data_IF_385995839926
#
_entry.id   IF_385995839926
#
_cell.length_a   1.000
_cell.length_b   1.000
_cell.length_c   1.000
_cell.angle_alpha   90.00
_cell.angle_beta   90.00
_cell.angle_gamma   90.00
#
_symmetry.space_group_name_H-M   'P 1'
#
loop_
_entity.id
_entity.type
_entity.pdbx_description
1 polymer ?
#
# COMPACT_ATOMS: atom_id res chain seq x y z
N UNK A 1 -5.31 -23.16 -38.86
CA UNK A 1 -4.11 -23.15 -38.54
C UNK A 1 -3.82 -22.93 -37.03
N UNK A 2 -3.39 -23.97 -36.75
CA UNK A 2 -2.98 -24.26 -35.10
C UNK A 2 -1.70 -23.43 -34.96
N UNK A 3 -1.70 -22.31 -34.31
CA UNK A 3 -0.36 -21.25 -34.15
C UNK A 3 0.53 -21.96 -33.60
N UNK A 4 1.76 -21.90 -34.44
CA UNK A 4 3.02 -22.56 -34.31
C UNK A 4 3.55 -22.08 -33.04
N UNK A 5 3.07 -20.80 -32.81
CA UNK A 5 3.62 -20.42 -31.15
C UNK A 5 2.47 -19.02 -30.69
N UNK A 6 2.52 -18.73 -29.48
CA UNK A 6 1.71 -17.71 -28.86
C UNK A 6 2.77 -16.80 -27.92
N UNK A 7 3.95 -17.19 -28.62
CA UNK A 7 5.03 -15.85 -27.73
C UNK A 7 4.68 -14.47 -27.68
N UNK A 8 3.67 -13.96 -28.62
CA UNK A 8 3.41 -12.74 -28.71
C UNK A 8 1.85 -12.17 -28.60
N UNK A 9 1.19 -13.16 -28.20
CA UNK A 9 -0.07 -13.18 -27.68
C UNK A 9 -0.25 -11.58 -26.95
N UNK A 10 -1.55 -11.11 -28.04
CA UNK A 10 -2.37 -9.52 -27.61
C UNK A 10 -2.69 -9.64 -26.15
N UNK A 11 -2.86 -8.41 -25.59
CA UNK A 11 -3.34 -8.43 -23.86
C UNK A 11 -4.32 -8.98 -23.79
N UNK A 12 -4.76 -9.49 -22.83
CA UNK A 12 -5.58 -10.45 -22.55
C UNK A 12 -6.67 -9.08 -21.67
N UNK A 13 -7.64 -8.99 -21.74
CA UNK A 13 -8.65 -8.43 -20.88
C UNK A 13 -9.96 -9.04 -20.05
N UNK A 14 -10.39 -9.51 -21.02
CA UNK A 14 -11.65 -9.61 -21.06
C UNK A 14 -12.14 -11.30 -20.62
N UNK A 15 -12.97 -12.24 -20.38
CA UNK A 15 -12.95 -13.59 -19.86
C UNK A 15 -13.31 -14.30 -21.52
N UNK A 16 -13.82 -13.99 -22.28
CA UNK A 16 -13.37 -13.62 -23.65
C UNK A 16 -12.56 -13.92 -24.79
N UNK A 17 -11.80 -13.20 -23.82
CA UNK A 17 -10.11 -12.92 -24.34
C UNK A 17 -9.35 -14.37 -24.12
N UNK A 18 -9.55 -14.34 -23.03
CA UNK A 18 -9.36 -16.00 -22.03
C UNK A 18 -9.66 -17.11 -23.28
N UNK A 19 -10.09 -17.28 -22.88
CA UNK A 19 -11.28 -18.52 -23.97
C UNK A 19 -11.06 -18.27 -24.82
N UNK A 20 -10.73 -17.62 -25.51
CA UNK A 20 -9.64 -17.54 -26.87
C UNK A 20 -8.53 -17.25 -27.31
N UNK A 21 -7.58 -17.31 -25.92
CA UNK A 21 -6.06 -17.50 -25.91
C UNK A 21 -6.30 -19.30 -25.63
N UNK A 22 -6.89 -20.02 -25.03
CA UNK A 22 -6.28 -21.37 -24.51
C UNK A 22 -7.17 -21.86 -26.01
N UNK A 23 -8.36 -21.60 -26.63
CA UNK A 23 -8.42 -22.20 -28.10
C UNK A 23 -7.70 -21.88 -29.04
N UNK A 24 -7.15 -20.99 -29.08
CA UNK A 24 -5.58 -20.50 -30.09
C UNK A 24 -4.29 -20.82 -29.67
N UNK A 25 -4.42 -21.81 -28.43
CA UNK A 25 -2.78 -21.48 -27.88
C UNK A 25 -2.68 -22.89 -27.28
N UNK A 26 -3.46 -23.63 -27.17
CA UNK A 26 -3.44 -25.16 -26.27
C UNK A 26 -2.40 -25.84 -26.92
N UNK A 27 -1.83 -25.75 -26.05
CA UNK A 27 -0.62 -27.38 -26.46
C UNK A 27 0.74 -27.35 -27.31
N UNK A 28 0.59 -25.62 -27.50
CA UNK A 28 2.14 -24.77 -28.30
C UNK A 28 3.07 -24.95 -27.09
N UNK A 29 3.91 -24.76 -27.66
CA UNK A 29 5.57 -24.56 -26.70
C UNK A 29 5.98 -23.04 -26.20
N UNK A 30 5.92 -22.23 -26.87
CA UNK A 30 6.02 -21.12 -26.09
C UNK A 30 4.54 -19.84 -26.11
N UNK A 31 4.47 -19.64 -24.98
CA UNK A 31 3.26 -18.95 -24.56
C UNK A 31 4.01 -17.66 -24.15
N UNK A 32 3.05 -16.28 -24.53
CA UNK A 32 3.44 -14.93 -23.59
C UNK A 32 2.96 -14.01 -24.39
N UNK A 33 3.08 -12.90 -23.86
CA UNK A 33 1.63 -11.59 -23.91
C UNK A 33 3.10 -10.12 -24.47
N UNK A 34 2.69 -9.41 -25.50
CA UNK A 34 3.21 -8.77 -25.81
C UNK A 34 3.93 -7.54 -24.95
N UNK A 35 4.35 -6.41 -24.80
CA UNK A 35 5.49 -5.99 -23.39
C UNK A 35 4.79 -4.25 -23.13
N UNK A 36 3.27 -4.56 -23.53
CA UNK A 36 2.96 -3.18 -23.57
C UNK A 36 2.10 -2.98 -21.97
N UNK A 37 1.25 -3.88 -21.86
CA UNK A 37 0.02 -4.27 -20.85
C UNK A 37 -0.14 -5.51 -20.19
N UNK A 38 -0.79 -5.52 -19.10
CA UNK A 38 -0.36 -6.30 -17.77
C UNK A 38 0.40 -8.01 -18.13
N UNK A 39 1.51 -8.19 -17.96
CA UNK A 39 2.18 -9.40 -18.38
C UNK A 39 1.74 -10.68 -17.20
N UNK A 40 0.33 -10.79 -17.02
CA UNK A 40 -0.21 -11.51 -16.53
C UNK A 40 -1.52 -12.28 -16.66
N UNK A 41 -0.80 -13.65 -16.79
CA UNK A 41 -2.34 -14.97 -16.92
C UNK A 41 -2.84 -15.03 -15.28
N UNK A 42 -4.28 -14.88 -15.79
CA UNK A 42 -4.55 -14.77 -14.14
C UNK A 42 -5.93 -16.31 -14.43
N UNK A 43 -5.61 -17.60 -14.02
CA UNK A 43 -6.28 -18.63 -14.22
C UNK A 43 -7.65 -18.99 -13.25
N UNK A 44 -8.29 -17.62 -13.01
CA UNK A 44 -9.36 -18.10 -12.37
C UNK A 44 -10.40 -17.61 -13.37
N UNK A 45 -10.19 -16.94 -14.49
CA UNK A 45 -10.82 -16.57 -15.65
C UNK A 45 -11.17 -18.06 -16.28
N UNK A 46 -10.17 -19.17 -16.41
CA UNK A 46 -10.27 -20.58 -17.37
C UNK A 46 -10.90 -21.82 -16.04
N UNK A 47 -10.81 -22.63 -16.67
CA UNK A 47 -11.17 -23.91 -15.94
C UNK A 47 -10.17 -24.95 -15.81
N UNK A 48 -10.04 -25.41 -14.82
CA UNK A 48 -8.41 -26.08 -14.60
C UNK A 48 -8.23 -27.21 -15.91
N UNK A 49 -9.35 -27.63 -16.74
CA UNK A 49 -9.08 -28.52 -17.92
C UNK A 49 -8.39 -27.89 -18.88
N UNK A 50 -9.00 -26.65 -19.37
CA UNK A 50 -8.67 -25.37 -20.17
C UNK A 50 -7.15 -25.20 -19.70
N UNK A 51 -6.92 -24.54 -18.46
CA UNK A 51 -5.61 -24.42 -17.89
C UNK A 51 -4.78 -25.82 -18.53
N UNK A 52 -4.59 -27.13 -17.75
CA UNK A 52 -4.34 -27.86 -18.50
C UNK A 52 -4.21 -28.49 -19.76
N UNK A 53 -4.72 -28.04 -20.18
CA UNK A 53 -4.71 -27.85 -21.96
C UNK A 53 -3.43 -27.10 -22.58
N UNK A 54 -3.90 -25.88 -21.90
CA UNK A 54 -3.20 -24.71 -22.64
C UNK A 54 -1.66 -24.98 -22.44
N UNK A 55 -1.56 -25.72 -20.88
CA UNK A 55 0.42 -25.53 -20.37
C UNK A 55 1.02 -26.98 -20.92
N UNK A 56 -0.22 -27.88 -21.41
CA UNK A 56 0.71 -29.62 -21.72
C UNK A 56 1.18 -29.91 -22.53
N UNK A 57 2.15 -28.84 -22.88
CA UNK A 57 3.24 -29.15 -23.85
C UNK A 57 4.40 -27.41 -23.42
N UNK A 58 3.95 -26.78 -22.70
CA UNK A 58 4.31 -25.47 -23.05
C UNK A 58 5.61 -25.59 -22.11
N UNK A 59 6.69 -24.80 -23.06
CA UNK A 59 8.31 -25.40 -22.17
C UNK A 59 8.52 -24.17 -21.97
N UNK A 60 8.51 -22.82 -22.63
CA UNK A 60 8.70 -21.34 -22.39
C UNK A 60 7.67 -20.49 -21.99
N UNK A 61 7.74 -19.48 -20.82
CA UNK A 61 6.51 -18.79 -20.84
C UNK A 61 7.22 -16.71 -20.88
N UNK A 62 6.12 -16.44 -21.31
CA UNK A 62 6.88 -14.81 -21.06
C UNK A 62 5.43 -13.96 -21.00
N UNK A 63 4.99 -14.42 -19.49
CA UNK A 63 4.09 -13.97 -18.99
C UNK A 63 4.42 -14.45 -17.12
N UNK A 64 3.50 -13.86 -16.07
CA UNK A 64 3.06 -14.10 -15.12
C UNK A 64 2.09 -15.55 -14.91
N UNK A 65 2.02 -16.17 -14.10
CA UNK A 65 0.70 -17.05 -13.86
C UNK A 65 0.42 -17.25 -12.49
N UNK A 66 -0.95 -16.45 -12.34
CA UNK A 66 -1.75 -16.27 -11.45
C UNK A 66 -2.70 -17.47 -11.06
N UNK A 67 -2.61 -18.73 -10.49
CA UNK A 67 -3.12 -19.44 -9.94
C UNK A 67 -3.95 -18.47 -8.53
N UNK A 68 -5.05 -17.95 -8.06
CA UNK A 68 -5.14 -17.47 -7.48
C UNK A 68 -6.95 -17.70 -7.39
N UNK A 69 -7.55 -17.60 -6.03
CA UNK A 69 -9.01 -17.95 -5.73
C UNK A 69 -9.81 -19.20 -6.61
N UNK A 70 -8.81 -20.34 -7.13
CA UNK A 70 -9.45 -21.01 -7.81
C UNK A 70 -9.91 -22.26 -7.50
N UNK A 71 -10.91 -23.07 -7.94
CA UNK A 71 -11.10 -24.41 -7.72
C UNK A 71 -9.96 -25.86 -7.81
N UNK A 72 -9.18 -25.08 -8.44
CA UNK A 72 -7.91 -25.98 -8.96
C UNK A 72 -7.48 -27.09 -8.09
N UNK A 73 -7.44 -28.53 -8.60
CA UNK A 73 -7.21 -29.63 -7.85
C UNK A 73 -5.94 -29.85 -7.64
N UNK A 74 -5.43 -29.99 -9.08
CA UNK A 74 -4.35 -30.75 -9.91
C UNK A 74 -4.06 -29.70 -11.26
N UNK A 75 -3.49 -28.55 -11.17
CA UNK A 75 -3.54 -27.72 -11.93
C UNK A 75 -1.80 -28.06 -12.52
N UNK A 76 -1.32 -28.55 -13.74
CA UNK A 76 -0.14 -28.96 -14.42
C UNK A 76 0.51 -27.46 -15.13
N UNK A 77 1.84 -27.56 -14.63
CA UNK A 77 2.44 -27.14 -15.07
C UNK A 77 4.51 -27.74 -15.63
N UNK A 78 4.19 -28.92 -15.29
CA UNK A 78 5.30 -30.36 -15.77
C UNK A 78 6.29 -29.63 -16.94
N UNK A 79 5.80 -29.49 -18.16
CA UNK A 79 6.21 -29.12 -19.07
C UNK A 79 7.14 -28.02 -19.03
N UNK A 80 7.34 -26.97 -18.25
CA UNK A 80 8.03 -25.67 -18.08
C UNK A 80 9.43 -25.84 -17.96
N UNK A 81 10.12 -25.25 -18.92
CA UNK A 81 11.87 -25.32 -18.93
C UNK A 81 12.29 -23.87 -18.24
N UNK A 82 11.48 -22.91 -18.99
CA UNK A 82 12.06 -21.52 -18.95
C UNK A 82 10.36 -20.49 -18.49
N UNK A 83 11.10 -19.17 -18.09
CA UNK A 83 10.02 -18.43 -17.16
C UNK A 83 11.07 -16.94 -18.02
N UNK A 84 10.33 -16.06 -18.72
CA UNK A 84 10.76 -14.62 -18.84
C UNK A 84 10.32 -13.67 -17.43
N UNK A 85 11.42 -13.27 -16.52
CA UNK A 85 10.99 -12.74 -15.64
C UNK A 85 10.74 -11.22 -15.33
N UNK A 86 9.68 -10.75 -15.18
CA UNK A 86 9.82 -8.73 -14.97
C UNK A 86 10.06 -8.62 -13.49
N UNK A 87 11.08 -8.20 -13.79
CA UNK A 87 11.61 -7.10 -11.98
C UNK A 87 10.42 -6.80 -11.36
N UNK A 88 10.47 -7.24 -10.90
CA UNK A 88 9.31 -6.26 -9.35
C UNK A 88 7.98 -7.22 -9.78
N UNK A 89 7.80 -8.04 -10.40
CA UNK A 89 6.31 -9.09 -10.27
C UNK A 89 6.72 -10.32 -10.51
N UNK A 90 5.98 -11.38 -9.00
CA UNK A 90 6.51 -12.58 -9.12
C UNK A 90 5.85 -12.89 -10.14
N UNK A 91 7.04 -14.41 -10.63
CA UNK A 91 6.22 -14.89 -12.00
C UNK A 91 5.08 -16.13 -11.59
N UNK A 92 5.48 -16.39 -10.36
CA UNK A 92 4.23 -17.55 -10.29
C UNK A 92 3.36 -16.75 -8.47
N UNK A 93 1.76 -16.68 -8.90
CA UNK A 93 1.36 -16.71 -7.17
C UNK A 93 0.34 -17.58 -7.76
N UNK A 94 0.52 -18.74 -6.61
CA UNK A 94 -0.51 -19.96 -5.71
C UNK A 94 -1.01 -19.23 -4.81
N UNK A 95 -2.24 -19.01 -4.99
CA UNK A 95 -2.64 -18.18 -3.42
C UNK A 95 -4.09 -18.59 -3.35
N UNK A 96 -4.87 -18.69 -2.22
CA UNK A 96 -6.39 -18.90 -2.05
C UNK A 96 -6.77 -20.46 -2.97
N UNK A 97 -6.34 -21.50 -3.25
CA UNK A 97 -6.39 -22.17 -4.15
C UNK A 97 -7.09 -23.28 -3.04
N UNK A 98 -8.32 -23.57 -2.43
CA UNK A 98 -8.46 -24.67 -1.14
C UNK A 98 -8.18 -25.94 -1.93
N UNK A 99 -9.08 -26.15 -2.69
CA UNK A 99 -8.88 -27.38 -3.22
C UNK A 99 -7.89 -27.42 -4.09
N UNK A 100 -6.66 -27.37 -3.70
CA UNK A 100 -5.53 -27.41 -4.42
C UNK A 100 -4.94 -28.73 -3.76
N UNK A 101 -5.06 -29.87 -4.46
CA UNK A 101 -4.43 -30.88 -3.73
C UNK A 101 -2.12 -31.29 -4.51
N UNK A 102 -2.21 -30.96 -5.45
CA UNK A 102 -1.21 -30.95 -6.33
C UNK A 102 -0.69 -30.11 -7.07
N UNK A 103 0.32 -29.43 -7.04
CA UNK A 103 0.94 -28.71 -8.09
C UNK A 103 1.59 -29.47 -8.81
N UNK A 104 1.45 -29.99 -9.91
CA UNK A 104 2.23 -30.72 -10.79
C UNK A 104 3.61 -30.01 -11.45
N UNK A 105 4.66 -29.95 -10.93
CA UNK A 105 5.51 -29.19 -11.70
C UNK A 105 6.37 -30.10 -12.42
N UNK A 106 7.62 -28.74 -13.13
CA UNK A 106 8.34 -29.82 -14.13
C UNK A 106 9.55 -30.43 -13.42
N UNK A 107 10.06 -31.72 -13.77
CA UNK A 107 10.63 -32.53 -12.93
C UNK A 107 12.20 -31.67 -12.76
N UNK A 108 12.69 -31.30 -13.62
CA UNK A 108 13.71 -30.54 -13.38
C UNK A 108 13.68 -28.92 -13.08
N UNK A 109 14.54 -28.26 -12.24
CA UNK A 109 13.91 -27.00 -12.39
C UNK A 109 14.32 -25.79 -13.27
N UNK A 110 13.25 -24.69 -13.40
CA UNK A 110 13.09 -24.20 -14.30
C UNK A 110 14.85 -22.68 -14.85
N UNK A 111 15.04 -22.57 -15.87
CA UNK A 111 15.63 -21.63 -16.03
C UNK A 111 14.98 -19.68 -16.45
N UNK A 112 15.85 -18.71 -15.42
CA UNK A 112 15.09 -17.94 -16.05
C UNK A 112 15.61 -16.77 -17.46
N UNK A 113 14.68 -15.77 -17.81
CA UNK A 113 15.29 -14.52 -18.47
C UNK A 113 14.95 -13.88 -18.08
N UNK A 114 16.01 -12.49 -18.09
CA UNK A 114 17.28 -12.50 -17.94
C UNK A 114 17.54 -13.59 -17.05
N UNK A 115 19.26 -14.35 -17.65
CA UNK A 115 19.66 -15.46 -17.07
C UNK A 115 20.29 -14.83 -15.61
N UNK A 116 19.97 -15.86 -14.74
CA UNK A 116 20.12 -15.26 -13.40
C UNK A 116 19.32 -14.42 -12.54
N UNK A 117 18.26 -14.31 -12.83
CA UNK A 117 17.48 -13.11 -12.32
C UNK A 117 16.15 -13.85 -11.32
N UNK A 118 16.21 -13.86 -10.01
CA UNK A 118 15.15 -14.25 -9.21
C UNK A 118 13.62 -14.69 -9.59
N UNK A 119 13.41 -15.47 -9.62
CA UNK A 119 12.44 -16.00 -9.75
C UNK A 119 11.37 -15.84 -8.63
N UNK A 120 10.73 -15.02 -8.37
CA UNK A 120 9.44 -15.02 -6.78
C UNK A 120 8.67 -15.84 -7.22
N UNK A 121 8.12 -16.78 -6.21
CA UNK A 121 7.07 -17.55 -6.52
C UNK A 121 6.05 -17.59 -4.29
N UNK A 122 4.51 -17.07 -4.75
CA UNK A 122 4.43 -16.85 -4.04
C UNK A 122 3.32 -18.32 -3.54
N UNK A 123 3.23 -18.51 -2.31
CA UNK A 123 2.72 -19.56 -2.28
C UNK A 123 2.05 -19.94 -0.94
N UNK A 124 0.65 -18.78 -0.71
CA UNK A 124 -0.01 -18.70 0.63
C UNK A 124 -1.42 -19.49 0.43
N UNK A 125 -2.08 -19.97 1.36
CA UNK A 125 -3.69 -19.82 0.98
C UNK A 125 -4.04 -21.27 0.73
N UNK A 126 -3.42 -21.95 -0.12
CA UNK A 126 -3.74 -22.97 -0.60
C UNK A 126 -3.53 -24.31 0.28
N UNK A 127 -4.92 -25.52 -0.46
CA UNK A 127 -4.29 -26.26 0.14
C UNK A 127 -4.21 -27.19 1.58
N UNK A 128 -5.76 -26.89 2.28
CA UNK A 128 -5.65 -27.68 3.79
C UNK A 128 -7.04 -28.41 3.56
N UNK A 129 -7.01 -29.75 3.22
CA UNK A 129 -8.16 -30.48 3.31
C UNK A 129 -8.60 -30.33 4.52
N UNK A 130 -9.67 -30.29 5.22
CA UNK A 130 -10.11 -30.93 6.16
C UNK A 130 -9.40 -31.23 7.10
N UNK A 131 -8.61 -32.37 6.61
CA UNK A 131 -8.12 -33.88 7.41
C UNK A 131 -6.67 -34.21 7.14
N UNK A 132 -5.61 -32.69 6.85
CA UNK A 132 -3.99 -32.76 6.24
C UNK A 132 -3.43 -32.65 7.76
N UNK A 133 -2.89 -33.42 8.84
CA UNK A 133 -2.15 -33.06 9.96
C UNK A 133 -0.72 -32.02 9.61
N UNK A 134 -0.36 -31.46 10.92
CA UNK A 134 1.42 -30.37 10.57
C UNK A 134 1.81 -31.36 10.04
N UNK A 135 2.08 -32.82 9.60
CA UNK A 135 3.21 -33.48 9.54
C UNK A 135 3.23 -34.25 8.03
N UNK A 136 1.87 -33.69 7.20
CA UNK A 136 1.85 -34.16 5.62
C UNK A 136 2.58 -33.03 4.95
N UNK A 137 3.55 -33.63 4.50
CA UNK A 137 4.33 -32.99 3.50
C UNK A 137 3.63 -32.38 2.21
N UNK A 138 3.58 -30.57 2.05
CA UNK A 138 2.45 -29.58 2.25
C UNK A 138 2.43 -29.87 0.31
N UNK A 139 1.70 -29.79 -0.67
CA UNK A 139 2.18 -29.33 -2.07
C UNK A 139 2.98 -28.63 -2.57
N UNK A 140 3.48 -27.98 -1.55
CA UNK A 140 4.99 -27.06 -2.10
C UNK A 140 5.88 -27.94 -2.33
N UNK A 141 6.04 -29.28 -1.52
CA UNK A 141 7.48 -29.96 -1.77
C UNK A 141 8.13 -29.59 -3.29
N UNK A 142 7.43 -29.57 -4.28
CA UNK A 142 7.65 -29.51 -6.03
C UNK A 142 7.73 -28.00 -6.15
N UNK A 143 7.33 -26.80 -5.95
CA UNK A 143 7.20 -25.72 -5.94
C UNK A 143 8.59 -24.96 -6.08
N UNK A 144 9.59 -25.16 -5.37
CA UNK A 144 11.38 -24.66 -5.36
C UNK A 144 11.70 -25.41 -6.94
N UNK A 145 10.86 -26.29 -7.71
CA UNK A 145 11.43 -26.46 -9.06
C UNK A 145 10.66 -25.72 -10.17
N UNK A 146 10.17 -24.59 -9.80
CA UNK A 146 9.77 -23.44 -10.36
C UNK A 146 10.55 -22.27 -10.43
N UNK A 147 11.70 -22.82 -9.59
CA UNK A 147 12.07 -21.91 -8.55
C UNK A 147 13.94 -22.00 -9.12
N UNK A 148 15.13 -21.45 -10.19
CA UNK A 148 16.18 -21.43 -10.10
C UNK A 148 17.00 -21.15 -8.67
N UNK A 149 18.06 -22.13 -9.04
CA UNK A 149 18.49 -22.50 -7.09
C UNK A 149 19.91 -21.37 -7.08
N UNK A 150 20.78 -21.05 -8.47
CA UNK A 150 21.88 -20.37 -8.28
C UNK A 150 21.58 -18.73 -8.37
N UNK A 151 20.33 -18.04 -8.69
CA UNK A 151 20.82 -16.54 -7.87
C UNK A 151 19.73 -16.28 -6.63
N UNK A 152 18.51 -17.12 -6.47
CA UNK A 152 17.57 -16.65 -5.69
C UNK A 152 15.86 -17.12 -6.07
N UNK A 153 15.57 -18.17 -5.39
CA UNK A 153 14.20 -18.48 -5.52
C UNK A 153 13.81 -18.47 -3.87
N UNK A 154 12.72 -16.78 -4.20
CA UNK A 154 11.64 -16.96 -2.55
C UNK A 154 10.78 -17.31 -2.76
N UNK A 155 10.54 -18.56 -2.47
CA UNK A 155 9.23 -19.35 -1.64
C UNK A 155 8.85 -18.26 -0.40
N UNK A 156 7.39 -17.88 -0.88
CA UNK A 156 7.15 -17.06 0.73
C UNK A 156 6.03 -17.99 1.17
N UNK A 157 5.74 -18.45 2.24
CA UNK A 157 4.99 -19.65 2.63
C UNK A 157 3.65 -19.02 4.03
N UNK A 158 2.44 -19.47 3.97
CA UNK A 158 1.87 -19.14 5.00
C UNK A 158 2.37 -19.05 6.42
N UNK A 159 2.55 -17.67 7.01
CA UNK A 159 2.75 -17.21 8.01
C UNK A 159 1.34 -16.73 8.81
N UNK A 160 1.26 -15.91 9.82
CA UNK A 160 0.28 -15.83 11.11
C UNK A 160 -0.13 -14.35 10.24
N UNK A 161 0.54 -13.84 9.59
CA UNK A 161 0.41 -12.44 9.33
C UNK A 161 0.76 -12.40 7.76
N UNK A 162 0.94 -13.66 7.13
CA UNK A 162 0.84 -13.61 5.30
C UNK A 162 -0.84 -14.40 5.25
N UNK A 163 -1.90 -14.89 6.04
CA UNK A 163 -2.87 -15.01 6.17
C UNK A 163 -4.02 -14.78 6.76
N UNK A 164 -3.73 -13.48 7.35
CA UNK A 164 -4.60 -12.72 8.60
C UNK A 164 -6.51 -13.06 8.14
N UNK A 165 -7.02 -13.55 9.20
CA UNK A 165 -8.17 -14.49 8.91
C UNK A 165 -9.41 -13.53 9.15
N UNK A 166 -9.26 -12.77 9.88
CA UNK A 166 -10.18 -11.86 10.13
C UNK A 166 -10.25 -10.26 10.57
N UNK A 167 -10.78 -9.27 10.24
CA UNK A 167 -10.29 -7.76 9.74
C UNK A 167 -9.63 -7.74 11.72
N UNK A 168 -9.00 -6.49 11.38
CA UNK A 168 -7.80 -6.04 12.79
C UNK A 168 -9.01 -5.49 13.66
N UNK A 169 -9.23 -6.35 14.98
CA UNK A 169 -10.09 -5.62 16.16
C UNK A 169 -9.09 -4.66 17.00
N UNK A 170 -8.15 -5.39 16.97
CA UNK A 170 -7.05 -4.93 17.85
C UNK A 170 -5.67 -4.21 17.04
N UNK A 171 -5.83 -3.13 16.88
CA UNK A 171 -4.41 -2.88 16.54
C UNK A 171 -3.09 -2.41 17.31
N UNK A 172 -3.27 -2.71 18.14
CA UNK A 172 -2.14 -3.01 19.13
C UNK A 172 -1.61 -4.24 19.46
N UNK A 173 -2.42 -5.22 19.66
CA UNK A 173 -2.27 -6.82 19.47
C UNK A 173 -1.36 -6.65 17.66
N UNK A 174 -2.34 -6.40 17.20
CA UNK A 174 -2.10 -6.55 15.75
C UNK A 174 -0.19 -6.48 14.84
N UNK A 175 0.22 -5.35 15.73
CA UNK A 175 1.28 -4.18 15.34
C UNK A 175 2.27 -5.32 16.35
N UNK A 176 2.01 -5.81 17.50
CA UNK A 176 2.61 -6.92 18.32
C UNK A 176 3.13 -8.01 17.59
N UNK A 177 2.03 -8.35 17.21
CA UNK A 177 2.11 -10.32 16.31
C UNK A 177 2.94 -10.00 14.79
N UNK A 178 2.68 -9.03 14.24
CA UNK A 178 2.98 -8.72 13.15
C UNK A 178 4.62 -8.20 12.87
N UNK A 179 4.91 -7.61 14.02
CA UNK A 179 5.96 -6.63 13.87
C UNK A 179 7.57 -7.08 13.37
N UNK A 180 7.89 -8.91 13.55
CA UNK A 180 8.93 -9.06 12.50
C UNK A 180 8.34 -9.92 11.22
N UNK A 181 7.33 -9.56 10.83
CA UNK A 181 6.70 -10.40 9.74
C UNK A 181 7.63 -9.99 8.36
N UNK A 182 7.72 -10.69 7.25
CA UNK A 182 8.57 -10.04 6.35
C UNK A 182 7.50 -10.02 5.28
N UNK A 183 6.07 -10.63 5.50
CA UNK A 183 4.69 -10.77 4.89
C UNK A 183 3.75 -10.43 5.68
N UNK A 184 2.83 -9.21 4.84
CA UNK A 184 1.69 -8.80 6.02
C UNK A 184 0.62 -9.12 4.48
N UNK A 185 -0.22 -9.94 4.95
CA UNK A 185 -1.22 -10.03 3.45
C UNK A 185 -2.65 -10.82 5.00
N UNK A 186 -3.40 -10.38 4.11
CA UNK A 186 -5.28 -10.96 4.72
C UNK A 186 -5.40 -12.20 3.71
N UNK A 187 -5.99 -13.27 4.71
CA UNK A 187 -6.81 -13.85 3.80
C UNK A 187 -7.76 -13.74 3.14
N UNK A 188 -8.17 -14.68 2.19
CA UNK A 188 -9.19 -14.22 0.68
C UNK A 188 -10.10 -14.30 1.35
N UNK A 189 -10.89 -12.56 1.12
CA UNK A 189 -11.82 -12.18 0.85
C UNK A 189 -11.83 -11.29 2.07
N UNK A 190 -10.66 -11.38 2.55
CA UNK A 190 -10.15 -10.63 3.97
C UNK A 190 -9.32 -8.87 3.75
N UNK A 191 -9.94 -7.98 4.02
CA UNK A 191 -9.29 -6.75 3.80
C UNK A 191 -8.72 -6.37 4.99
N UNK A 192 -7.17 -6.54 5.02
CA UNK A 192 -6.64 -5.94 6.33
C UNK A 192 -6.20 -4.50 5.64
N UNK A 193 -6.88 -3.50 6.85
CA UNK A 193 -6.40 -2.32 6.47
C UNK A 193 -5.79 -1.56 7.57
N UNK A 194 -5.12 -1.08 7.70
CA UNK A 194 -4.55 0.01 8.40
C UNK A 194 -4.94 1.50 9.02
N UNK A 195 -4.98 1.67 9.82
CA UNK A 195 -5.25 3.48 9.55
C UNK A 195 -4.35 3.85 10.99
N UNK A 196 -3.30 5.09 9.94
CA UNK A 196 -2.00 5.36 11.18
C UNK A 196 -2.64 6.59 12.18
N UNK A 197 -3.57 6.65 12.09
CA UNK A 197 -3.94 7.60 13.08
C UNK A 197 -4.51 6.74 14.06
N UNK A 198 -4.67 5.78 14.43
CA UNK A 198 -4.75 4.59 15.51
C UNK A 198 -3.27 3.93 16.18
N UNK A 199 -2.19 4.74 15.61
CA UNK A 199 -0.84 4.31 15.73
C UNK A 199 -0.07 5.43 16.17
N UNK A 200 0.99 5.61 16.81
CA UNK A 200 1.91 5.94 17.22
C UNK A 200 3.01 5.83 16.59
N UNK A 201 3.97 6.57 16.21
CA UNK A 201 5.44 6.46 15.26
C UNK A 201 6.35 5.67 15.56
N UNK A 202 6.79 4.63 16.77
CA UNK A 202 7.06 3.40 17.40
C UNK A 202 6.77 2.57 17.05
N UNK A 203 4.85 1.94 17.22
CA UNK A 203 4.40 1.47 16.70
C UNK A 203 4.01 0.91 14.76
N UNK A 204 4.06 2.04 14.31
CA UNK A 204 4.55 2.01 12.52
C UNK A 204 5.79 1.83 12.24
N UNK A 205 7.00 2.31 12.88
CA UNK A 205 8.56 1.36 12.68
C UNK A 205 8.67 0.09 13.64
N UNK A 206 7.62 0.02 14.35
CA UNK A 206 7.89 -1.66 14.74
C UNK A 206 7.13 -2.43 13.63
N UNK A 207 5.79 -2.09 12.79
CA UNK A 207 5.28 -2.99 12.25
C UNK A 207 5.58 -3.04 10.83
N UNK A 208 6.08 -2.17 10.35
CA UNK A 208 7.13 -2.08 8.82
C UNK A 208 7.92 -1.90 8.74
N UNK A 209 8.58 -1.67 9.87
CA UNK A 209 10.72 -1.97 9.98
C UNK A 209 11.28 -3.10 9.38
N UNK A 210 10.36 -4.39 9.16
CA UNK A 210 11.32 -5.50 8.33
C UNK A 210 10.32 -5.91 7.31
N UNK A 211 9.42 -5.20 7.04
CA UNK A 211 8.47 -5.58 6.08
C UNK A 211 8.81 -5.66 4.81
N UNK A 212 8.55 -6.40 3.97
CA UNK A 212 8.94 -6.93 2.50
C UNK A 212 8.25 -6.60 1.66
N UNK A 213 6.85 -7.50 2.05
CA UNK A 213 5.94 -7.35 1.06
C UNK A 213 4.49 -7.34 1.99
N UNK A 214 3.76 -6.13 1.31
CA UNK A 214 2.10 -5.68 1.84
C UNK A 214 1.40 -5.88 0.74
N UNK A 215 0.19 -6.59 0.81
CA UNK A 215 -1.17 -7.19 0.63
C UNK A 215 -1.89 -6.17 1.73
N UNK A 216 -2.07 -5.06 1.85
CA UNK A 216 -2.59 -4.12 2.76
C UNK A 216 -3.08 -2.67 2.38
N UNK A 217 -4.08 -2.10 2.73
CA UNK A 217 -4.26 -0.76 2.69
C UNK A 217 -3.78 -0.20 3.76
N UNK A 218 -2.96 0.80 3.69
CA UNK A 218 -2.72 1.59 4.52
C UNK A 218 -3.01 2.72 4.62
N UNK A 219 -3.74 3.57 5.70
CA UNK A 219 -4.78 5.37 5.51
C UNK A 219 -3.72 5.45 6.66
N UNK A 220 -3.35 7.39 5.86
CA UNK A 220 -3.01 8.33 7.05
C UNK A 220 -3.85 9.54 6.43
N UNK A 221 -4.99 10.10 7.07
CA UNK A 221 -6.09 10.91 6.46
C UNK A 221 -5.85 12.09 7.89
N UNK A 222 -5.19 13.00 7.63
CA UNK A 222 -5.32 14.21 8.86
C UNK A 222 -4.39 13.82 9.94
N UNK A 223 -3.35 12.84 9.76
CA UNK A 223 -2.30 12.40 11.10
C UNK A 223 -1.30 13.29 10.84
N UNK A 224 -0.42 13.38 12.27
CA UNK A 224 0.11 14.42 12.91
C UNK A 224 1.69 13.60 12.60
N UNK A 225 1.61 12.38 11.80
CA UNK A 225 2.83 12.03 11.30
C UNK A 225 3.79 11.92 10.63
N UNK A 226 5.10 12.73 11.07
CA UNK A 226 6.57 13.54 9.97
C UNK A 226 6.92 12.92 9.41
N UNK A 227 6.83 11.13 9.74
CA UNK A 227 7.80 10.61 8.98
C UNK A 227 7.19 8.88 9.11
N UNK A 228 6.88 8.49 7.97
CA UNK A 228 7.00 7.14 7.21
C UNK A 228 7.92 6.38 6.23
N UNK A 229 8.30 5.46 7.02
CA UNK A 229 9.77 5.04 6.81
C UNK A 229 8.70 2.88 6.47
N UNK A 230 9.60 2.29 5.16
CA UNK A 230 9.15 1.55 4.87
C UNK A 230 10.44 0.64 4.72
N UNK A 231 11.80 0.52 5.25
CA UNK A 231 13.12 0.50 4.92
C UNK A 231 13.48 -0.89 3.78
N UNK A 232 12.74 -1.37 4.58
CA UNK A 232 13.03 -3.65 3.62
C UNK A 232 12.15 -3.53 2.16
N UNK A 233 11.10 -2.87 2.44
CA UNK A 233 9.56 -2.69 1.12
C UNK A 233 9.64 -2.89 -0.30
N UNK A 234 10.04 -4.54 -0.31
CA UNK A 234 9.88 -4.84 -2.16
C UNK A 234 8.68 -5.05 -2.84
N UNK A 235 7.86 -4.89 -2.09
CA UNK A 235 6.59 -5.15 -3.09
C UNK A 235 5.36 -4.51 -2.22
N UNK A 236 3.92 -4.22 -2.60
CA UNK A 236 3.11 -3.32 -2.24
C UNK A 236 1.80 -3.00 -2.90
N UNK A 237 0.96 -4.11 -2.43
CA UNK A 237 -0.47 -4.20 -3.04
C UNK A 237 -1.57 -3.96 -2.39
N UNK A 238 -2.53 -3.05 -2.83
CA UNK A 238 -3.50 -2.71 -1.93
C UNK A 238 -4.37 -4.42 -1.38
N UNK A 239 -5.29 -3.96 -0.77
CA UNK A 239 -6.00 -4.72 -0.24
C UNK A 239 -7.31 -5.58 -0.32
N UNK A 240 -7.39 -4.61 -2.10
CA UNK A 240 -8.65 -5.29 -2.54
C UNK A 240 -8.63 -4.42 -3.80
N UNK A 241 -9.25 -4.91 -4.74
CA UNK A 241 -9.29 -3.94 -5.91
C UNK A 241 -10.39 -2.84 -5.98
N UNK A 242 -9.54 -2.04 -6.62
CA UNK A 242 -10.46 -0.28 -6.47
C UNK A 242 -10.22 0.50 -5.09
N UNK A 243 -9.21 -0.05 -4.08
CA UNK A 243 -8.68 0.19 -2.96
C UNK A 243 -7.04 1.05 -3.41
N UNK A 244 -7.39 2.03 -2.34
CA UNK A 244 -5.24 2.39 -2.23
C UNK A 244 -4.49 1.55 -1.64
N UNK A 245 -3.32 0.87 -1.84
CA UNK A 245 -2.69 0.40 -0.49
C UNK A 245 -1.89 1.42 0.07
N UNK A 246 -1.93 2.81 -0.46
CA UNK A 246 -1.50 3.51 0.21
C UNK A 246 -2.19 5.04 0.26
N UNK A 247 -3.00 5.41 1.17
CA UNK A 247 -3.52 6.87 1.30
C UNK A 247 -2.97 7.68 2.19
N UNK A 248 -2.54 8.36 1.55
CA UNK A 248 -1.70 9.59 2.62
C UNK A 248 -2.47 11.27 1.85
N UNK A 249 -3.26 11.34 2.89
CA UNK A 249 -4.60 12.55 2.57
C UNK A 249 -4.23 13.63 3.61
N UNK A 250 -4.07 14.91 3.39
CA UNK A 250 -4.08 16.06 4.34
C UNK A 250 -3.23 16.08 5.76
N UNK A 251 -1.91 15.36 5.59
CA UNK A 251 -1.47 15.18 6.81
C UNK A 251 -0.48 16.24 7.45
N UNK A 252 -0.50 17.35 8.22
CA UNK A 252 0.11 18.69 7.58
C UNK A 252 1.12 18.89 8.57
N UNK A 253 1.96 17.86 9.07
CA UNK A 253 3.42 17.65 9.36
C UNK A 253 4.38 16.79 8.91
N UNK A 254 3.45 15.80 7.67
CA UNK A 254 4.68 14.55 7.03
C UNK A 254 5.47 15.21 6.61
N UNK A 255 6.53 15.44 6.74
CA UNK A 255 8.15 15.57 6.23
C UNK A 255 8.73 14.66 4.97
N UNK A 256 8.36 13.43 5.40
CA UNK A 256 9.06 12.71 5.21
C UNK A 256 8.43 10.94 4.87
N UNK A 257 8.22 10.71 3.82
CA UNK A 257 7.84 9.08 3.33
C UNK A 257 8.92 8.81 2.85
N UNK A 258 9.52 7.36 3.24
CA UNK A 258 11.05 6.59 2.71
C UNK A 258 10.25 5.02 2.00
N UNK A 259 10.79 4.75 0.89
CA UNK A 259 10.44 3.54 0.26
C UNK A 259 12.00 3.83 -0.15
N UNK A 260 12.62 2.03 -0.26
CA UNK A 260 13.79 1.63 -0.99
C UNK A 260 13.66 2.22 -2.53
N UNK A 261 14.38 2.31 -3.52
CA UNK A 261 14.51 2.57 -4.74
C UNK A 261 14.07 1.21 -6.00
N UNK A 262 14.51 0.20 -4.82
CA UNK A 262 13.94 -0.90 -6.11
C UNK A 262 12.75 -1.74 -5.82
N UNK A 263 11.29 -0.92 -4.78
CA UNK A 263 9.92 -1.52 -4.50
C UNK A 263 9.42 -1.25 -6.05
N UNK A 264 8.41 -2.27 -5.73
CA UNK A 264 7.39 -2.32 -6.88
C UNK A 264 6.13 -1.77 -6.06
N UNK A 265 5.07 -1.46 -6.57
CA UNK A 265 3.44 -1.22 -6.60
C UNK A 265 2.85 -1.90 -7.61
N UNK A 266 1.74 -2.09 -7.06
CA UNK A 266 0.30 -1.91 -7.98
C UNK A 266 -0.10 -0.97 -8.55
N UNK A 267 0.49 -0.13 -8.37
CA UNK A 267 0.17 1.50 -8.91
C UNK A 267 -1.01 2.13 -7.93
N UNK A 268 -1.71 1.61 -6.73
CA UNK A 268 -2.67 2.08 -6.05
C UNK A 268 -2.30 3.16 -4.84
N UNK A 269 -1.09 4.22 -5.04
CA UNK A 269 -1.06 5.69 -4.06
C UNK A 269 -1.84 6.32 -4.41
N UNK A 270 -2.49 7.23 -3.70
CA UNK A 270 -2.86 8.18 -3.27
C UNK A 270 -2.22 9.19 -2.28
N UNK A 271 -1.47 10.18 -2.92
CA UNK A 271 -0.53 11.14 -1.96
C UNK A 271 -1.41 12.71 -1.82
N UNK A 272 -2.27 13.30 -1.41
CA UNK A 272 -3.09 15.01 -1.53
C UNK A 272 -2.53 15.89 0.04
N UNK A 273 -2.66 16.90 -0.71
CA UNK A 273 -2.86 17.83 0.85
C UNK A 273 -1.56 17.92 1.71
N UNK A 274 -0.90 17.19 1.45
CA UNK A 274 0.50 17.06 2.25
C UNK A 274 1.37 18.03 2.32
N UNK A 275 1.15 19.32 2.94
CA UNK A 275 2.20 20.23 1.86
C UNK A 275 3.47 20.55 2.87
N UNK A 276 3.60 19.97 3.70
CA UNK A 276 5.21 19.78 4.31
C UNK A 276 5.85 18.72 3.54
N UNK A 277 5.14 18.09 2.63
CA UNK A 277 5.89 16.83 2.18
C UNK A 277 6.54 17.15 0.94
N UNK A 278 7.68 16.84 0.72
CA UNK A 278 8.64 17.43 -0.12
C UNK A 278 8.18 17.25 -1.29
N UNK A 279 8.80 18.07 -2.46
CA UNK A 279 8.97 17.96 -3.77
C UNK A 279 10.19 16.69 -4.28
N UNK A 280 10.82 16.80 -3.85
CA UNK A 280 12.03 15.47 -3.49
C UNK A 280 11.19 14.07 -3.21
N UNK A 281 10.39 14.06 -2.24
CA UNK A 281 9.95 12.88 -1.54
C UNK A 281 8.74 12.56 -2.95
N UNK A 282 7.92 13.26 -3.39
CA UNK A 282 6.91 13.30 -4.53
C UNK A 282 7.62 12.81 -5.27
N UNK A 283 8.47 13.07 -6.39
CA UNK A 283 9.42 13.02 -7.47
C UNK A 283 10.08 11.93 -6.94
N UNK A 284 10.46 11.23 -6.29
CA UNK A 284 11.13 9.69 -6.36
C UNK A 284 9.95 8.65 -6.09
N UNK A 285 8.51 9.01 -6.12
CA UNK A 285 7.42 8.03 -5.58
C UNK A 285 6.90 8.66 -7.07
N UNK A 286 7.24 9.97 -8.26
CA UNK A 286 6.60 9.51 -9.37
C UNK A 286 7.40 8.64 -10.28
N UNK A 287 8.90 8.47 -10.19
CA UNK A 287 9.95 7.34 -10.64
C UNK A 287 9.61 5.96 -10.60
N UNK A 288 8.53 5.64 -9.46
CA UNK A 288 8.47 4.29 -8.70
C UNK A 288 6.94 3.89 -9.82
N UNK A 289 6.01 4.96 -9.69
CA UNK A 289 4.77 5.01 -9.94
C UNK A 289 3.89 6.14 -10.60
N UNK A 290 4.16 5.35 -11.85
CA UNK A 290 3.62 6.46 -12.96
C UNK A 290 1.86 6.62 -12.52
N UNK A 291 1.03 5.72 -12.42
CA UNK A 291 0.04 5.83 -12.50
C UNK A 291 -0.54 6.06 -10.89
N UNK A 292 0.42 6.44 -9.96
CA UNK A 292 -0.70 6.97 -8.88
C UNK A 292 -0.76 8.04 -9.08
N UNK A 293 -2.25 8.31 -7.77
CA UNK A 293 -2.90 9.61 -7.94
C UNK A 293 -1.76 10.52 -6.46
N UNK A 294 -0.41 10.92 -7.24
CA UNK A 294 0.19 12.13 -6.21
C UNK A 294 0.11 13.64 -6.75
N UNK A 295 -0.05 14.69 -5.41
CA UNK A 295 0.05 15.85 -5.71
C UNK A 295 1.06 16.11 -6.73
N UNK A 296 0.93 17.55 -7.03
CA UNK A 296 2.01 17.87 -7.89
C UNK A 296 3.08 18.55 -7.19
N UNK A 297 4.34 18.20 -7.19
CA UNK A 297 5.30 18.80 -6.98
C UNK A 297 5.29 20.00 -7.07
N UNK A 298 5.06 20.89 -7.94
CA UNK A 298 4.83 22.44 -8.54
C UNK A 298 3.26 22.71 -7.44
N UNK A 299 2.43 22.09 -6.70
CA UNK A 299 1.51 22.65 -6.14
C UNK A 299 1.94 22.74 -4.84
N UNK A 300 3.29 22.23 -4.85
CA UNK A 300 3.99 23.31 -3.76
C UNK A 300 4.45 24.86 -4.47
N UNK A 301 2.94 25.77 -4.17
CA UNK A 301 3.66 26.60 -3.29
C UNK A 301 4.38 26.76 -1.91
N UNK A 302 5.04 26.36 -1.91
CA UNK A 302 5.82 26.22 -0.37
C UNK A 302 5.51 28.14 -0.51
N UNK A 303 3.92 27.97 0.51
CA UNK A 303 3.80 29.18 1.03
C UNK A 303 5.06 29.65 2.15
N UNK A 304 5.95 30.54 1.82
CA UNK A 304 7.21 31.09 2.09
C UNK A 304 6.86 31.28 4.03
N UNK A 305 8.02 31.16 4.89
CA UNK A 305 7.69 31.35 5.81
C UNK A 305 6.91 32.49 6.01
N UNK A 306 7.25 33.54 5.01
CA UNK A 306 6.78 34.66 5.36
C UNK A 306 5.26 35.08 4.61
N UNK A 307 4.84 33.87 4.10
CA UNK A 307 3.21 33.50 3.56
C UNK A 307 2.40 33.16 4.54
N UNK A 308 3.21 32.08 4.87
CA UNK A 308 2.67 32.02 6.14
C UNK A 308 2.39 32.38 7.43
N UNK A 309 3.37 33.20 7.57
CA UNK A 309 3.02 34.16 8.50
C UNK A 309 2.33 35.58 8.07
N UNK A 310 2.02 35.58 7.03
CA UNK A 310 0.64 36.83 6.51
C UNK A 310 -0.22 36.40 6.34
N UNK A 311 -0.65 34.88 6.55
CA UNK A 311 -2.30 33.99 6.16
C UNK A 311 -2.41 34.27 7.80
N UNK A 312 -1.62 33.99 8.62
CA UNK A 312 -2.20 33.91 9.72
C UNK A 312 -1.80 35.20 10.88
N UNK A 313 -1.31 36.47 10.16
CA UNK A 313 -1.97 37.46 10.66
C UNK A 313 -3.19 38.12 9.96
N UNK A 314 -3.64 37.14 8.78
CA UNK A 314 -4.93 37.50 8.36
C UNK A 314 -6.14 36.60 8.33
N UNK A 315 -5.99 35.53 9.49
CA UNK A 315 -6.75 34.61 9.29
C UNK A 315 -7.99 34.76 9.00
N UNK A 316 -9.23 34.10 7.99
CA UNK A 316 -10.89 34.22 8.62
C UNK A 316 -11.06 34.12 9.82
N UNK A 317 -11.98 34.25 10.49
CA UNK A 317 -12.51 33.99 11.55
C UNK A 317 -12.94 32.62 11.49
N UNK A 318 -13.13 31.43 12.33
CA UNK A 318 -12.98 30.28 12.51
C UNK A 318 -14.42 30.32 12.81
N UNK A 319 -15.40 29.52 11.94
CA UNK A 319 -16.90 29.48 12.51
C UNK A 319 -17.56 27.83 12.61
N UNK A 320 -16.80 27.20 11.97
CA UNK A 320 -16.97 25.41 12.10
C UNK A 320 -15.55 24.71 12.65
N UNK A 321 -16.27 23.69 12.92
CA UNK A 321 -15.00 22.86 13.36
C UNK A 321 -13.86 22.49 12.64
N UNK A 322 -14.37 22.27 11.22
CA UNK A 322 -13.19 22.26 10.28
C UNK A 322 -12.28 23.42 10.13
N UNK A 323 -12.76 24.48 10.48
CA UNK A 323 -12.03 26.06 10.59
C UNK A 323 -10.89 25.56 11.47
N UNK A 324 -11.28 25.59 12.72
CA UNK A 324 -11.01 25.40 13.66
C UNK A 324 -9.08 24.42 13.77
N UNK A 325 -9.70 23.11 13.15
CA UNK A 325 -8.65 22.56 12.83
C UNK A 325 -7.98 23.10 11.36
N UNK A 326 -8.18 23.43 10.65
CA UNK A 326 -7.46 23.92 9.44
C UNK A 326 -6.30 25.26 10.17
N UNK A 327 -6.82 26.02 11.09
CA UNK A 327 -6.09 27.08 11.73
C UNK A 327 -5.34 25.92 12.42
N UNK A 328 -5.18 25.41 13.11
CA UNK A 328 -4.50 24.91 13.72
C UNK A 328 -3.02 24.07 12.84
N UNK A 329 -3.92 23.88 12.03
CA UNK A 329 -2.49 23.25 10.77
C UNK A 329 -2.23 24.11 9.77
N UNK A 330 -2.50 25.35 9.50
CA UNK A 330 -2.42 26.21 9.17
C UNK A 330 -0.93 27.11 10.04
N UNK A 331 -1.06 27.58 10.83
CA UNK A 331 -0.57 28.37 12.15
C UNK A 331 -0.11 27.84 13.07
N UNK A 332 -0.03 26.57 13.54
CA UNK A 332 1.14 26.10 14.28
C UNK A 332 2.19 26.27 14.23
N UNK A 333 2.93 26.82 15.27
CA UNK A 333 4.37 27.39 15.33
C UNK A 333 4.41 28.90 15.05
N UNK A 334 4.09 29.54 14.50
CA UNK A 334 3.75 31.29 14.63
C UNK A 334 3.70 31.74 15.57
N UNK A 335 4.34 33.27 15.47
CA UNK A 335 4.16 34.39 16.60
C UNK A 335 3.49 34.61 16.68
N UNK A 336 2.30 35.35 16.08
CA UNK A 336 0.89 36.31 15.97
C UNK A 336 -0.04 35.26 14.72
N UNK A 337 -0.93 35.21 15.76
CA UNK A 337 -2.22 34.82 14.71
C UNK A 337 -3.07 35.95 15.31
N UNK A 338 -4.13 36.14 14.11
CA UNK A 338 -4.80 37.53 13.80
C UNK A 338 -6.37 37.32 13.33
N UNK A 339 -7.12 37.33 13.57
CA UNK A 339 -8.23 37.43 12.60
C UNK A 339 -8.38 38.71 12.32
N UNK A 340 -9.32 37.98 10.90
CA UNK A 340 -9.39 39.46 9.46
C UNK A 340 -10.61 39.99 10.06
N UNK A 341 -10.70 41.26 9.92
CA UNK A 341 -12.36 41.48 10.26
C UNK A 341 -12.52 42.74 11.05
N UNK A 342 -12.05 41.85 11.99
CA UNK A 342 -12.00 43.17 13.68
C UNK A 342 -13.25 42.58 14.66
N UNK A 343 -14.46 42.08 13.96
CA UNK A 343 -15.74 41.35 14.23
C UNK A 343 -15.66 40.35 15.56
N UNK A 344 -14.87 39.42 14.77
CA UNK A 344 -14.92 38.31 15.64
C UNK A 344 -14.21 38.71 17.03
N UNK A 345 -14.75 38.44 17.90
CA UNK A 345 -14.31 38.98 19.84
C UNK A 345 -13.70 38.01 20.59
N UNK A 346 -13.95 36.63 19.78
CA UNK A 346 -13.63 35.28 20.92
C UNK A 346 -13.31 33.90 19.84
N UNK A 347 -12.22 33.34 19.95
CA UNK A 347 -11.64 31.61 19.70
C UNK A 347 -12.27 30.76 20.87
N UNK A 348 -13.32 29.92 20.00
CA UNK A 348 -14.15 28.68 21.28
C UNK A 348 -13.27 27.69 21.22
N UNK A 349 -12.33 27.59 22.35
CA UNK A 349 -11.87 26.50 22.21
C UNK A 349 -12.62 25.45 22.45
N UNK A 350 -13.95 24.95 23.09
CA UNK A 350 -14.47 23.70 22.80
C UNK A 350 -14.36 23.03 21.15
N UNK A 351 -14.10 24.29 20.78
CA UNK A 351 -14.22 23.53 19.27
C UNK A 351 -12.80 22.69 19.13
N UNK A 352 -11.91 22.16 19.59
CA UNK A 352 -10.64 21.61 19.46
C UNK A 352 -10.16 20.45 20.58
N UNK A 353 -9.62 19.44 20.53
CA UNK A 353 -9.22 18.72 21.17
C UNK A 353 -7.88 19.64 22.19
N UNK A 354 -7.68 19.02 23.43
CA UNK A 354 -7.13 19.66 24.37
C UNK A 354 -5.37 19.80 23.60
N UNK A 355 -4.77 18.97 22.98
CA UNK A 355 -3.48 18.88 22.51
C UNK A 355 -3.38 19.39 21.07
N UNK A 356 -4.25 19.64 20.11
CA UNK A 356 -4.71 20.77 19.30
C UNK A 356 -4.48 22.10 19.82
N UNK A 357 -5.14 22.72 20.57
CA UNK A 357 -5.27 23.42 21.05
C UNK A 357 -3.52 24.18 22.12
N UNK A 358 -3.13 23.38 22.69
CA UNK A 358 -1.72 23.16 23.09
C UNK A 358 -0.61 23.52 22.09
N UNK A 359 -1.00 22.69 21.20
CA UNK A 359 0.11 22.77 19.78
C UNK A 359 -0.52 24.04 19.15
N UNK A 360 -1.34 24.90 18.64
CA UNK A 360 -1.55 25.81 18.04
C UNK A 360 -0.88 26.82 18.96
N UNK A 361 -1.43 26.83 20.09
CA UNK A 361 -0.92 27.96 21.21
C UNK A 361 0.91 27.76 22.21
N UNK A 362 1.48 27.16 21.77
CA UNK A 362 2.78 26.69 22.05
C UNK A 362 3.71 27.41 21.52
N UNK A 363 3.48 28.49 20.54
CA UNK A 363 4.33 29.02 20.19
C UNK A 363 3.87 30.57 19.89
N UNK A 364 2.49 30.70 19.94
CA UNK A 364 2.09 32.01 19.84
C UNK A 364 2.22 33.19 20.64
N UNK A 365 2.64 34.35 20.52
CA UNK A 365 3.28 34.94 21.26
C UNK A 365 2.41 36.82 21.59
N UNK A 366 1.25 36.78 20.18
CA UNK A 366 0.39 37.54 20.12
C UNK A 366 -1.05 37.04 19.61
N UNK A 367 -2.03 37.94 19.85
CA UNK A 367 -2.91 37.50 19.36
C UNK A 367 -4.12 38.76 18.99
N UNK A 368 -5.80 39.30 18.46
CA UNK A 368 -6.16 39.99 18.29
C UNK A 368 -7.75 39.83 18.73
N UNK A 369 -8.05 38.94 19.37
CA UNK A 369 -9.47 37.93 19.70
C UNK A 369 -8.86 37.23 21.06
N UNK A 370 -10.16 37.52 21.96
CA UNK A 370 -10.13 36.77 23.04
C UNK A 370 -10.10 35.15 23.32
N UNK A 371 -9.73 34.45 24.14
CA UNK A 371 -9.85 32.61 24.08
C UNK A 371 -10.98 32.61 25.14
N UNK A 372 -12.56 32.02 24.33
CA UNK A 372 -13.44 31.36 24.92
C UNK A 372 -13.19 30.37 25.60
N UNK A 373 -12.85 30.18 26.54
CA UNK A 373 -12.05 28.23 27.51
C UNK A 373 -13.75 27.59 28.66
N UNK A 374 -14.76 27.88 27.63
CA UNK A 374 -16.04 27.12 28.41
C UNK A 374 -16.48 25.94 28.01
N UNK A 375 -16.86 24.87 28.71
CA UNK A 375 -17.49 23.53 28.14
C UNK A 375 -16.35 22.55 27.43
N UNK A 376 -14.96 22.88 27.77
CA UNK A 376 -13.86 22.01 27.34
C UNK A 376 -13.80 21.01 28.43
N UNK A 377 -13.29 20.09 27.89
CA UNK A 377 -12.16 18.66 28.87
C UNK A 377 -10.77 19.14 29.21
N UNK A 378 -10.77 20.36 28.91
CA UNK A 378 -8.97 20.74 29.30
C UNK A 378 -8.72 20.16 30.43
N UNK A 379 -7.64 19.44 31.05
CA UNK A 379 -7.20 19.74 32.47
C UNK A 379 -6.05 20.21 32.81
N UNK A 380 -5.51 20.85 31.57
CA UNK A 380 -4.97 22.10 31.63
C UNK A 380 -4.76 22.78 30.70
N UNK A 381 -4.33 24.44 30.98
CA UNK A 381 -4.49 25.44 30.24
C UNK A 381 -2.97 25.86 29.89
N UNK A 382 -2.46 25.30 28.68
CA UNK A 382 -0.90 25.56 28.17
C UNK A 382 -0.51 26.95 27.21
N UNK A 383 -0.90 27.72 27.57
CA UNK A 383 -0.48 28.96 26.24
C UNK A 383 0.88 29.80 27.14
N UNK A 384 2.31 29.00 26.38
CA UNK A 384 3.05 29.16 27.84
C UNK A 384 4.09 30.45 26.67
N UNK A 385 3.68 30.82 25.94
CA UNK A 385 4.10 32.24 25.12
C UNK A 385 3.64 33.26 25.19
N UNK A 386 2.35 33.65 24.78
CA UNK A 386 1.27 34.52 25.18
C UNK A 386 1.77 35.80 25.51
N UNK A 387 1.99 36.89 25.15
CA UNK A 387 2.50 37.97 25.93
C UNK A 387 1.57 39.38 25.98
N UNK A 388 1.00 39.28 24.76
CA UNK A 388 -0.25 40.34 24.44
C UNK A 388 -1.45 39.87 23.36
N UNK A 389 -2.36 40.54 23.72
CA UNK A 389 -4.04 40.68 23.39
C UNK A 389 -4.70 41.61 22.53
N UNK A 390 -4.53 42.20 21.43
CA UNK A 390 -4.96 43.39 21.11
C UNK A 390 -6.65 43.21 20.86
N UNK A 391 -7.56 43.47 21.38
CA UNK A 391 -8.90 43.11 21.32
C UNK A 391 -9.19 44.65 20.46
N UNK A 392 -9.50 44.54 19.32
CA UNK A 392 -9.88 45.78 18.17
C UNK A 392 -11.57 45.78 18.79
N UNK A 393 -12.11 46.55 19.57
CA UNK A 393 -13.56 46.57 19.53
C UNK A 393 -13.98 47.13 20.60
N UNK A 394 -15.40 48.02 21.15
CA UNK A 394 -15.86 48.38 22.16
C UNK A 394 -16.63 46.94 23.14
N UNK A 395 -15.39 46.73 24.14
CA UNK A 395 -15.96 45.55 25.41
C UNK A 395 -17.49 45.88 25.26
#
# INVERSE_FOLDING_TARGET
>A
MVATDCWNYPSIKTKEDYSKFVSDCAGVDKLGFMDDIPWVFDAQHVSENDFNKLFSNAKEIRMSIHIQNTNFVQPSLEKLQKVHVREGSPSFRFENNADLVDLKTPTQTITSEPNDTVVETYYFGNGRGKDMHVHDTPPYANVHKLCPVKKGCRVHKDTECSRIAEPINDISEFVDKCSNETVIKGAPGVKVMIDLALLNSRQISKLFGKSEQLYICIRSVGTYHRKLRFPHLKHIEACNEGENALLLENNPFLEEVVFPCTFTSDRSFRIRGNHILSARNIMAMLATCLQCDLQDPGENLVESADDIKADCENFPPPEKESDYIHLVNTCSGVQKLQFAGGTTTYFDASKLPQYMFEELFKKIEEINFGLKIVNTQYKRLYIPNLKKINIFGKI
#
